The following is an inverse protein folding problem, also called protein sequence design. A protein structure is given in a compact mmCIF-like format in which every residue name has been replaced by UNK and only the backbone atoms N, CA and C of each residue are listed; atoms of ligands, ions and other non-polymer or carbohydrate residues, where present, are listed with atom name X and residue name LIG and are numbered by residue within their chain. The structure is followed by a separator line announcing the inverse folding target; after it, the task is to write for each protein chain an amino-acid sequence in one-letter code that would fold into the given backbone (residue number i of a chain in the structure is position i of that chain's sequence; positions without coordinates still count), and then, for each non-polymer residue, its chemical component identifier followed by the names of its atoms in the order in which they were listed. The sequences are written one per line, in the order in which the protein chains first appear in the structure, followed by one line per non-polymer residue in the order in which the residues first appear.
data_IF_329574741077
#
_entry.id   IF_329574741077
#
_cell.length_a   1.000
_cell.length_b   1.000
_cell.length_c   1.000
_cell.angle_alpha   90.00
_cell.angle_beta   90.00
_cell.angle_gamma   90.00
#
_symmetry.space_group_name_H-M   'P 1'
#
loop_
_entity.id
_entity.type
_entity.pdbx_description
1 polymer ?
#
# COMPACT_ATOMS: atom_id res chain seq x y z
N UNK A 1 -6.22 8.38 12.78
CA UNK A 1 -6.07 9.28 11.58
C UNK A 1 -7.20 9.51 11.22
N UNK A 2 -8.02 10.39 11.10
CA UNK A 2 -9.17 10.54 10.08
C UNK A 2 -8.96 11.40 9.07
N UNK A 3 -10.43 10.61 8.25
CA UNK A 3 -9.68 10.97 6.64
C UNK A 3 -9.26 10.05 5.81
N UNK A 4 -7.72 9.97 4.81
CA UNK A 4 -6.84 9.40 4.56
C UNK A 4 -6.45 8.04 4.93
N UNK A 5 -6.54 8.13 6.20
CA UNK A 5 -5.79 7.26 6.95
C UNK A 5 -4.42 6.94 7.10
N UNK A 6 -3.75 5.94 7.32
CA UNK A 6 -2.24 5.84 7.18
C UNK A 6 -1.93 5.75 5.49
N UNK A 7 -0.91 6.54 5.17
CA UNK A 7 -0.15 6.29 3.86
C UNK A 7 0.82 5.21 3.73
N UNK A 8 0.79 4.12 2.90
CA UNK A 8 1.54 3.46 2.43
C UNK A 8 1.96 4.15 1.39
N UNK A 9 3.74 3.67 1.35
CA UNK A 9 4.26 3.15 0.81
C UNK A 9 4.13 2.95 -0.89
N UNK A 10 3.46 1.68 -0.52
CA UNK A 10 2.95 1.03 -1.54
C UNK A 10 4.18 0.47 -2.62
N UNK A 11 5.27 -0.07 -1.95
CA UNK A 11 6.38 -0.19 -2.17
C UNK A 11 6.43 -1.23 -1.76
N UNK A 12 6.78 -2.62 -2.52
CA UNK A 12 6.74 -4.00 -2.37
C UNK A 12 8.50 -4.66 -2.24
N UNK A 13 8.87 -5.55 -1.56
CA UNK A 13 10.22 -6.44 -1.33
C UNK A 13 11.21 -5.41 -0.87
N UNK A 14 12.49 -5.82 -1.67
CA UNK A 14 13.36 -4.91 -0.62
C UNK A 14 13.64 -3.31 -0.94
N UNK A 15 12.79 -2.94 -1.70
CA UNK A 15 12.37 -1.14 -1.66
C UNK A 15 11.78 -0.61 -0.56
N UNK A 16 10.84 -1.54 0.31
CA UNK A 16 9.90 -1.05 1.33
C UNK A 16 11.58 -1.52 2.38
N UNK A 17 12.42 -2.11 2.66
CA UNK A 17 13.34 -2.32 3.41
C UNK A 17 14.21 -1.33 3.06
N UNK A 18 14.26 -0.58 2.10
CA UNK A 18 15.25 0.97 1.74
C UNK A 18 14.24 2.03 2.01
N UNK A 19 13.43 1.79 2.88
CA UNK A 19 12.23 3.36 3.32
C UNK A 19 11.92 4.37 2.23
N UNK A 20 11.50 3.48 0.98
CA UNK A 20 10.94 3.79 -0.09
C UNK A 20 12.12 4.73 -1.00
N UNK A 21 13.37 4.41 -0.81
CA UNK A 21 14.77 5.03 -1.77
C UNK A 21 14.52 3.94 -3.17
N UNK A 22 13.72 3.44 -3.43
CA UNK A 22 13.57 2.69 -4.28
C UNK A 22 13.70 2.95 -5.76
N UNK A 23 13.79 4.32 -6.50
CA UNK A 23 13.06 5.20 -7.15
C UNK A 23 14.69 4.97 -8.11
N UNK A 24 15.95 5.04 -8.03
CA UNK A 24 16.93 4.96 -8.57
C UNK A 24 17.55 3.38 -9.08
N UNK A 25 16.78 2.25 -8.38
CA UNK A 25 17.22 1.19 -8.03
C UNK A 25 16.64 0.36 -9.00
N UNK A 26 17.23 -0.51 -9.59
CA UNK A 26 17.43 -0.95 -10.96
C UNK A 26 17.77 -2.64 -10.60
N UNK A 27 16.93 -3.41 -10.98
CA UNK A 27 17.14 -4.57 -10.79
C UNK A 27 16.20 -5.84 -11.34
N UNK A 28 16.78 -7.37 -11.66
CA UNK A 28 15.88 -8.37 -12.10
C UNK A 28 15.09 -9.02 -11.52
N UNK A 29 15.38 -9.11 -9.74
CA UNK A 29 14.60 -10.17 -9.46
C UNK A 29 13.31 -9.58 -8.69
N UNK A 30 12.61 -8.44 -8.82
CA UNK A 30 11.52 -7.46 -8.69
C UNK A 30 10.99 -6.10 -9.17
N UNK A 31 9.82 -6.11 -9.42
CA UNK A 31 8.98 -5.27 -10.27
C UNK A 31 9.22 -4.21 -9.57
N UNK A 32 10.10 -2.94 -9.72
CA UNK A 32 10.04 -1.55 -9.41
C UNK A 32 9.18 -0.81 -10.06
N UNK A 33 7.91 -0.43 -9.08
CA UNK A 33 6.31 0.18 -9.64
C UNK A 33 7.22 1.77 -9.87
N UNK A 34 8.11 1.90 -8.69
CA UNK A 34 8.22 3.51 -8.94
C UNK A 34 9.44 3.78 -9.86
N UNK A 35 10.11 2.67 -10.73
CA UNK A 35 10.64 3.11 -11.63
C UNK A 35 10.20 2.27 -12.78
N UNK A 36 9.68 2.68 -13.49
CA UNK A 36 9.02 1.90 -14.89
C UNK A 36 10.23 1.62 -15.73
N UNK A 37 11.28 2.42 -16.08
CA UNK A 37 12.08 2.39 -16.97
C UNK A 37 13.37 1.09 -16.14
N UNK A 38 13.55 0.39 -14.98
CA UNK A 38 13.62 -0.83 -14.61
C UNK A 38 13.41 -2.15 -15.33
N UNK A 39 12.01 -2.05 -16.02
CA UNK A 39 11.88 -2.98 -16.40
C UNK A 39 12.36 -3.94 -17.56
N UNK A 40 12.94 -3.09 -18.00
CA UNK A 40 13.95 -3.39 -18.95
C UNK A 40 15.55 -4.47 -18.01
N UNK A 41 15.43 -4.48 -17.10
CA UNK A 41 16.24 -5.37 -16.66
C UNK A 41 15.51 -7.09 -16.57
N UNK A 42 14.22 -6.94 -17.24
CA UNK A 42 13.68 -8.22 -16.82
C UNK A 42 14.08 -9.39 -18.62
N UNK A 43 15.41 -8.37 -18.98
CA UNK A 43 15.96 -9.17 -20.10
C UNK A 43 15.81 -10.56 -20.59
N UNK A 44 16.08 -11.32 -19.03
CA UNK A 44 16.31 -12.73 -19.36
C UNK A 44 14.83 -13.83 -18.66
N UNK A 45 13.84 -12.74 -18.22
CA UNK A 45 12.64 -13.51 -17.78
C UNK A 45 11.77 -13.07 -18.94
N UNK A 46 10.91 -14.25 -19.35
CA UNK A 46 9.88 -13.34 -19.78
C UNK A 46 8.63 -12.77 -19.09
N UNK A 47 8.57 -13.34 -18.45
CA UNK A 47 7.32 -13.08 -16.95
C UNK A 47 8.20 -12.89 -15.58
N UNK A 48 7.78 -11.94 -14.99
CA UNK A 48 7.55 -12.16 -13.29
C UNK A 48 6.80 -11.50 -12.49
N UNK A 49 6.18 -11.92 -11.54
CA UNK A 49 5.22 -12.06 -10.38
C UNK A 49 5.89 -11.14 -9.31
N UNK A 50 5.43 -10.34 -8.83
CA UNK A 50 5.61 -9.69 -7.63
C UNK A 50 4.66 -9.69 -6.34
N UNK A 51 4.39 -10.52 -5.70
CA UNK A 51 3.57 -10.53 -4.26
C UNK A 51 4.10 -9.67 -2.85
N UNK A 52 3.93 -8.86 -2.50
CA UNK A 52 4.03 -8.56 -0.98
C UNK A 52 3.02 -8.13 -0.11
N UNK A 53 3.34 -8.54 1.05
CA UNK A 53 2.43 -8.90 2.46
C UNK A 53 3.13 -7.84 3.36
N UNK A 54 2.57 -6.93 4.19
CA UNK A 54 2.72 -6.18 5.24
C UNK A 54 2.15 -6.59 6.53
N UNK A 55 3.09 -6.94 7.46
CA UNK A 55 2.22 -7.11 8.99
C UNK A 55 2.37 -5.75 10.27
N UNK A 56 1.58 -5.23 10.46
CA UNK A 56 1.90 -4.29 11.36
C UNK A 56 1.26 -5.00 12.78
N UNK A 57 2.21 -4.91 13.84
CA UNK A 57 1.62 -4.57 15.28
C UNK A 57 2.00 -3.67 15.66
N UNK A 58 0.65 -2.92 16.51
CA UNK A 58 0.65 -1.58 17.62
C UNK A 58 0.37 -1.73 18.68
N UNK A 59 1.10 -1.17 20.01
CA UNK A 59 0.79 -1.31 20.80
C UNK A 59 0.00 0.62 21.62
N UNK A 60 -0.63 0.22 22.16
CA UNK A 60 -1.23 1.92 22.44
C UNK A 60 -1.09 1.97 24.11
N UNK A 61 -0.59 2.66 24.51
CA UNK A 61 -0.60 2.35 25.88
C UNK A 61 -1.06 4.09 26.38
N UNK A 62 -1.81 4.08 27.36
CA UNK A 62 -2.19 5.26 27.92
C UNK A 62 -2.57 5.13 29.65
N UNK A 63 -2.11 6.09 30.41
CA UNK A 63 -2.34 5.77 31.48
C UNK A 63 -2.67 4.67 32.69
N UNK A 64 -1.92 3.59 31.66
CA UNK A 64 -2.11 2.37 32.71
C UNK A 64 -3.03 1.62 31.88
N UNK A 65 -3.36 1.79 31.21
CA UNK A 65 -4.81 1.18 30.07
C UNK A 65 -3.70 0.75 28.68
N UNK A 66 -3.55 -0.55 28.35
CA UNK A 66 -2.44 -1.20 27.09
C UNK A 66 -3.54 -1.81 26.40
N UNK A 67 -3.80 -1.52 24.91
CA UNK A 67 -4.38 -1.92 23.78
C UNK A 67 -3.21 -2.39 22.66
N UNK A 68 -3.87 -3.36 22.22
CA UNK A 68 -2.68 -3.87 20.69
C UNK A 68 -3.62 -4.13 19.99
N UNK A 69 -3.03 -3.96 18.72
CA UNK A 69 -3.56 -3.91 17.33
C UNK A 69 -2.92 -4.66 16.18
N UNK A 70 -3.28 -5.35 15.33
CA UNK A 70 -2.90 -6.54 14.67
C UNK A 70 -3.29 -6.01 13.05
N UNK A 71 -2.65 -5.33 12.42
CA UNK A 71 -2.75 -5.61 10.77
C UNK A 71 -2.18 -5.94 9.92
N UNK A 72 -2.65 -6.80 9.22
CA UNK A 72 -2.30 -7.35 8.19
C UNK A 72 -2.80 -6.86 6.26
N UNK A 73 -2.14 -6.66 5.74
CA UNK A 73 -2.43 -5.82 4.34
C UNK A 73 -1.67 -6.57 3.30
N UNK A 74 -2.08 -6.47 1.90
CA UNK A 74 -1.39 -6.70 0.85
C UNK A 74 -0.46 -5.51 0.68
N UNK A 75 0.76 -5.49 0.44
CA UNK A 75 1.80 -4.43 0.11
C UNK A 75 1.51 -4.42 -1.02
N UNK A 76 1.66 -5.12 -2.60
CA UNK A 76 2.20 -4.92 -4.29
C UNK A 76 1.60 -6.06 -3.95
N UNK A 77 0.87 -5.50 -5.22
CA UNK A 77 0.69 -7.10 -6.44
C UNK A 77 1.23 -6.84 -7.87
N UNK A 78 2.08 -7.65 -8.40
CA UNK A 78 2.96 -6.55 -9.94
C UNK A 78 3.04 -8.29 -10.53
N UNK A 79 2.70 -7.81 -11.93
CA UNK A 79 2.88 -8.78 -13.33
C UNK A 79 3.24 -8.14 -14.20
N UNK A 80 5.07 -8.49 -14.28
CA UNK A 80 5.63 -7.31 -15.90
C UNK A 80 6.02 -8.98 -16.44
N UNK A 81 6.26 -8.54 -17.74
CA UNK A 81 6.59 -9.45 -19.28
C UNK A 81 7.79 -8.33 -19.85
N UNK A 82 7.92 -9.22 -20.66
CA UNK A 82 8.72 -8.75 -21.76
C UNK A 82 7.50 -9.23 -22.90
N UNK A 83 7.28 -7.87 -23.65
CA UNK A 83 5.79 -8.52 -24.62
C UNK A 83 7.05 -8.37 -25.91
N UNK A 84 7.74 -7.65 -26.70
CA UNK A 84 8.34 -7.50 -27.74
C UNK A 84 9.94 -7.12 -27.01
N UNK A 85 11.08 -7.46 -28.18
CA UNK A 85 12.38 -7.46 -27.81
C UNK A 85 12.74 -5.94 -27.21
N UNK A 86 13.08 -5.72 -26.63
CA UNK A 86 13.28 -3.96 -25.86
C UNK A 86 12.26 -3.17 -25.46
N UNK A 87 10.70 -4.27 -25.86
CA UNK A 87 9.58 -3.62 -25.15
C UNK A 87 9.22 -4.27 -23.98
N UNK A 88 8.64 -3.87 -22.77
CA UNK A 88 8.58 -4.56 -21.69
C UNK A 88 7.13 -3.76 -20.96
N UNK A 89 6.29 -4.18 -20.12
CA UNK A 89 5.43 -4.21 -19.78
C UNK A 89 5.32 -4.67 -18.46
N UNK A 90 4.29 -4.19 -17.76
CA UNK A 90 3.69 -4.29 -15.76
C UNK A 90 2.49 -4.53 -15.97
N UNK A 91 1.54 -4.56 -15.18
CA UNK A 91 0.46 -4.01 -13.77
C UNK A 91 0.72 -4.42 -12.86
N UNK A 92 0.34 -3.58 -12.13
CA UNK A 92 0.46 -3.62 -10.85
C UNK A 92 -1.04 -2.99 -9.83
N UNK A 93 -0.88 -2.99 -9.09
CA UNK A 93 -1.64 -3.50 -7.96
C UNK A 93 -1.41 -3.11 -6.22
N UNK A 94 -1.32 -1.61 -5.56
CA UNK A 94 -0.79 -1.19 -4.59
C UNK A 94 -1.67 -0.37 -3.58
N UNK A 95 -1.87 -0.53 -2.11
CA UNK A 95 -2.15 -0.04 -1.50
C UNK A 95 -1.13 1.67 -1.36
N UNK A 96 -2.31 2.75 -1.27
CA UNK A 96 -2.16 3.76 -1.14
C UNK A 96 -2.09 4.22 0.45
N UNK A 97 -3.64 4.01 0.90
CA UNK A 97 -3.73 4.33 2.16
C UNK A 97 -4.41 3.29 2.71
N UNK A 98 -4.27 3.19 4.43
CA UNK A 98 -5.38 2.16 5.10
C UNK A 98 -5.99 3.07 6.01
N UNK A 99 -7.23 2.78 6.50
CA UNK A 99 -8.37 3.51 7.80
C UNK A 99 -8.63 2.08 8.12
N UNK A 100 -8.34 2.41 9.67
CA UNK A 100 -8.91 1.17 10.53
C UNK A 100 -8.80 1.76 11.96
N UNK A 101 -9.79 1.93 12.40
CA UNK A 101 -9.75 2.46 13.69
C UNK A 101 -11.26 2.25 14.22
N UNK A 102 -11.43 2.15 15.51
CA UNK A 102 -12.42 1.83 16.88
C UNK A 102 -12.48 2.61 17.73
N UNK A 103 -13.06 3.53 17.79
CA UNK A 103 -13.42 4.52 19.25
C UNK A 103 -14.73 4.38 20.30
N UNK A 104 -14.16 3.34 21.20
CA UNK A 104 -15.43 3.86 22.17
C UNK A 104 -15.63 5.33 22.76
N UNK A 105 -16.16 5.56 23.23
CA UNK A 105 -16.88 7.00 24.15
C UNK A 105 -17.85 6.79 25.16
N UNK A 106 -17.52 6.34 26.16
CA UNK A 106 -18.48 6.32 27.31
C UNK A 106 -19.07 7.60 28.19
N UNK A 107 -20.36 8.22 27.70
CA UNK A 107 -20.65 9.12 28.42
C UNK A 107 -21.31 9.23 29.33
N UNK A 108 -21.49 9.82 30.67
CA UNK A 108 -22.18 9.65 31.19
C UNK A 108 -23.53 10.76 30.97
N UNK A 109 -24.49 10.21 31.50
CA UNK A 109 -26.19 10.80 31.35
C UNK A 109 -26.39 11.80 32.60
N UNK A 110 -26.43 12.70 32.22
CA UNK A 110 -26.23 13.69 33.02
C UNK A 110 -27.67 13.82 33.96
N UNK A 111 -28.12 13.05 35.18
CA UNK A 111 -28.96 13.08 36.00
C UNK A 111 -29.43 11.58 36.07
N UNK A 112 -28.68 10.61 36.19
CA UNK A 112 -28.94 9.18 36.13
C UNK A 112 -27.57 8.95 37.25
N UNK A 113 -28.22 7.74 38.40
CA UNK A 113 -27.38 7.96 39.05
C UNK A 113 -26.28 6.26 38.45
N UNK A 114 -25.47 7.19 37.33
CA UNK A 114 -23.94 6.37 37.26
C UNK A 114 -24.04 5.35 35.61
N UNK A 115 -25.73 5.57 35.03
CA UNK A 115 -25.33 5.10 33.84
C UNK A 115 -25.03 6.10 32.74
N UNK A 116 -24.15 5.41 31.99
CA UNK A 116 -23.44 5.28 30.90
C UNK A 116 -23.83 4.81 29.60
N UNK A 117 -23.76 6.16 28.23
CA UNK A 117 -24.14 5.03 27.14
C UNK A 117 -22.23 5.70 26.74
N UNK A 118 -22.64 3.96 26.18
CA UNK A 118 -21.38 3.67 24.83
C UNK A 118 -21.46 3.98 23.57
N UNK A 119 -20.79 5.13 23.07
CA UNK A 119 -20.96 5.26 21.32
C UNK A 119 -19.86 4.77 20.91
N UNK A 120 -20.25 3.66 19.90
CA UNK A 120 -19.09 2.99 18.90
C UNK A 120 -18.85 3.61 17.80
N UNK A 121 -17.64 4.60 17.92
CA UNK A 121 -17.30 4.77 16.04
C UNK A 121 -16.03 4.05 15.52
N UNK A 122 -16.64 3.11 14.41
CA UNK A 122 -15.93 2.64 13.87
C UNK A 122 -15.61 2.69 12.05
N UNK A 123 -13.99 2.99 11.86
CA UNK A 123 -13.88 3.19 10.41
C UNK A 123 -13.11 1.94 9.86
N UNK A 124 -13.40 1.87 8.59
CA UNK A 124 -12.56 1.08 7.73
C UNK A 124 -12.79 1.39 6.14
N UNK A 125 -11.15 1.02 5.45
CA UNK A 125 -11.19 1.31 4.30
C UNK A 125 -9.95 1.59 3.77
N UNK A 126 -9.80 2.11 2.86
CA UNK A 126 -8.32 3.11 2.19
C UNK A 126 -8.40 3.31 0.79
N UNK A 127 -7.39 3.61 -0.29
CA UNK A 127 -7.15 3.74 -0.87
C UNK A 127 -6.36 2.97 -1.96
N UNK A 128 -6.49 2.19 -2.82
CA UNK A 128 -5.92 1.41 -3.33
C UNK A 128 -5.27 1.83 -5.11
N UNK A 129 -4.51 2.02 -5.30
CA UNK A 129 -3.83 2.23 -6.61
C UNK A 129 -3.33 0.96 -7.66
N UNK A 130 -3.84 1.17 -8.88
CA UNK A 130 -4.09 0.36 -9.87
C UNK A 130 -3.52 0.64 -11.73
N UNK A 131 -2.21 0.28 -11.53
CA UNK A 131 -1.94 0.22 -13.20
C UNK A 131 -1.05 0.17 -13.93
N UNK A 132 -0.59 0.74 -14.98
CA UNK A 132 0.08 -0.02 -15.76
C UNK A 132 1.29 0.73 -16.27
N UNK A 133 2.59 -0.53 -16.48
CA UNK A 133 3.69 0.64 -16.33
C UNK A 133 4.22 0.11 -18.00
N UNK A 134 5.27 0.64 -18.98
CA UNK A 134 5.79 0.42 -19.93
C UNK A 134 7.07 1.14 -19.84
N UNK A 135 8.15 0.41 -20.52
CA UNK A 135 9.03 0.60 -20.56
C UNK A 135 9.99 0.55 -22.14
N UNK A 136 10.63 1.13 -22.74
CA UNK A 136 11.80 0.81 -23.68
C UNK A 136 13.15 0.95 -23.02
N UNK A 137 13.61 -0.40 -23.82
CA UNK A 137 14.85 -0.14 -23.90
C UNK A 137 15.68 0.11 -25.39
N UNK A 138 16.31 1.34 -25.04
CA UNK A 138 17.03 1.97 -26.80
C UNK A 138 18.40 1.29 -26.85
N UNK A 139 19.30 1.83 -28.03
CA UNK A 139 20.52 1.26 -28.15
C UNK A 139 21.26 2.18 -27.07
N UNK A 140 22.54 1.29 -26.40
CA UNK A 140 23.63 2.10 -25.64
C UNK A 140 22.93 1.83 -24.42
N UNK A 141 21.87 0.98 -24.08
CA UNK A 141 21.74 0.77 -22.68
C UNK A 141 20.54 1.70 -22.16
N UNK A 142 19.97 2.90 -22.75
CA UNK A 142 19.53 3.85 -22.44
C UNK A 142 17.96 3.21 -22.07
N UNK A 143 17.44 3.14 -21.26
CA UNK A 143 15.81 2.61 -21.22
C UNK A 143 14.67 4.08 -20.56
N UNK A 144 13.88 4.20 -20.94
CA UNK A 144 12.88 5.10 -20.82
C UNK A 144 11.43 4.73 -19.82
N UNK A 145 10.61 4.57 -19.26
CA UNK A 145 9.80 3.87 -18.79
C UNK A 145 8.64 5.22 -18.51
N UNK A 146 7.07 4.45 -18.65
CA UNK A 146 6.07 5.64 -17.80
C UNK A 146 5.33 4.76 -17.18
N UNK A 147 4.78 5.25 -16.77
CA UNK A 147 2.86 4.80 -15.68
C UNK A 147 1.96 5.67 -16.30
N UNK A 148 0.27 4.92 -16.24
CA UNK A 148 -0.14 5.05 -16.01
C UNK A 148 -1.27 4.76 -14.96
N UNK A 149 -1.43 5.38 -14.05
CA UNK A 149 -2.27 4.70 -12.61
C UNK A 149 -3.53 5.61 -12.37
N UNK A 150 -4.52 4.66 -11.65
CA UNK A 150 -6.19 4.83 -11.32
C UNK A 150 -6.05 4.95 -9.83
N UNK A 151 -6.79 5.42 -9.45
CA UNK A 151 -6.58 5.39 -7.66
C UNK A 151 -7.88 5.36 -7.13
N UNK A 152 -8.48 4.27 -6.57
CA UNK A 152 -9.78 4.06 -5.97
C UNK A 152 -9.75 3.95 -4.51
N UNK A 153 -10.96 4.15 -3.92
CA UNK A 153 -11.27 3.46 -2.66
C UNK A 153 -12.43 3.71 -1.74
N UNK A 154 -12.70 3.35 -1.25
CA UNK A 154 -13.97 3.13 -0.41
C UNK A 154 -13.45 3.18 1.16
N UNK A 155 -14.35 4.49 1.76
CA UNK A 155 -13.74 4.41 3.36
C UNK A 155 -15.94 3.89 4.29
N UNK A 156 -15.85 3.00 4.89
CA UNK A 156 -16.69 2.48 5.29
C UNK A 156 -17.16 3.51 6.94
N UNK A 157 -18.42 4.31 7.37
CA UNK A 157 -18.07 4.36 8.46
C UNK A 157 -19.29 4.15 9.56
N UNK A 158 -19.22 3.31 11.09
CA UNK A 158 -20.19 2.97 11.33
C UNK A 158 -20.18 3.47 12.63
N UNK A 159 -21.57 3.80 13.15
CA UNK A 159 -21.80 4.88 14.17
C UNK A 159 -22.98 3.84 15.33
N UNK A 160 -22.22 3.23 16.44
CA UNK A 160 -23.90 2.29 16.85
C UNK A 160 -23.76 3.26 18.50
#
# INVERSE_FOLDING_TARGET
MFGLGEISTGEGGQYAGLGGAGIALRGSNFLNTANPASLTELTEQRFQIDAGIMGSYQNYTQRGASNHSVTGNLNNLSIGCRIIPRWYGAVFLAPVSSVGYAITLDEEIAGTNGSTVSSLFQGEGGLSKMGVSTAYLFDKGLSVGTNLSYVTGTVSYTHL
#
